data_IF_681977493006
#
_entry.id   IF_681977493006
#
_cell.length_a   1.000
_cell.length_b   1.000
_cell.length_c   1.000
_cell.angle_alpha   90.00
_cell.angle_beta   90.00
_cell.angle_gamma   90.00
#
_symmetry.space_group_name_H-M   'P 1'
#
loop_
_entity.id
_entity.type
_entity.pdbx_description
1 polymer ?
#
# COMPACT_ATOMS: atom_id res chain seq x y z
N UNK A 1 6.23 -4.60 -0.92
CA UNK A 1 7.47 -3.42 -0.22
C UNK A 1 7.18 -4.13 1.24
N UNK A 2 8.72 -3.80 1.92
CA UNK A 2 8.74 -4.02 3.34
C UNK A 2 8.99 -2.89 4.21
N UNK A 3 7.38 -2.30 5.20
CA UNK A 3 7.74 -1.26 5.73
C UNK A 3 7.23 -1.59 7.23
N UNK A 4 8.18 -1.67 8.06
CA UNK A 4 8.34 -2.30 9.50
C UNK A 4 8.38 -4.00 9.54
N UNK A 5 7.01 -3.59 10.36
CA UNK A 5 6.59 -4.98 10.62
C UNK A 5 5.52 -5.48 9.36
N UNK A 6 5.58 -4.70 8.17
CA UNK A 6 4.45 -5.07 7.35
C UNK A 6 4.88 -5.32 6.24
N UNK A 7 4.12 -6.02 5.38
CA UNK A 7 4.00 -6.36 3.54
C UNK A 7 3.34 -5.93 3.15
N UNK A 8 3.53 -4.74 2.60
CA UNK A 8 2.64 -3.68 1.72
C UNK A 8 2.51 -4.77 0.57
N UNK A 9 1.65 -5.57 -0.46
CA UNK A 9 1.16 -5.82 -1.40
C UNK A 9 -0.38 -5.47 -2.63
N UNK A 10 0.39 -4.63 -3.67
CA UNK A 10 -0.51 -3.96 -4.40
C UNK A 10 -0.66 -4.96 -5.48
N UNK A 11 -2.38 -4.93 -5.29
CA UNK A 11 -2.88 -5.13 -6.67
C UNK A 11 -2.96 -4.03 -7.72
N UNK A 12 -3.85 -4.18 -8.77
CA UNK A 12 -4.26 -2.69 -9.63
C UNK A 12 -5.36 -2.27 -8.60
N UNK A 13 -5.83 -2.99 -7.80
CA UNK A 13 -7.45 -2.23 -7.31
C UNK A 13 -6.73 -2.08 -5.73
N UNK A 14 -6.16 -2.80 -4.98
CA UNK A 14 -6.46 -3.31 -3.80
C UNK A 14 -5.03 -3.29 -3.04
N UNK A 15 -4.46 -3.28 -2.03
CA UNK A 15 -3.52 -3.12 -0.93
C UNK A 15 -3.71 -4.47 0.02
N UNK A 16 -2.99 -5.20 0.10
CA UNK A 16 -2.70 -5.96 0.79
C UNK A 16 -1.99 -5.75 1.69
N UNK A 17 -1.90 -6.04 3.45
CA UNK A 17 -1.45 -5.79 4.19
C UNK A 17 -1.11 -6.99 4.84
N UNK A 18 -0.21 -7.54 5.17
CA UNK A 18 0.29 -9.08 6.15
C UNK A 18 1.48 -8.11 7.15
N UNK A 19 1.31 -9.25 8.11
CA UNK A 19 2.36 -9.31 9.33
C UNK A 19 3.33 -9.95 8.21
N UNK A 20 4.47 -9.45 8.58
CA UNK A 20 5.72 -9.74 7.91
C UNK A 20 6.21 -11.15 8.82
N UNK A 21 6.10 -11.13 9.72
CA UNK A 21 6.73 -12.71 10.38
C UNK A 21 5.59 -13.91 9.93
N UNK A 22 4.57 -13.59 10.02
CA UNK A 22 3.49 -14.75 10.16
C UNK A 22 2.57 -14.87 9.13
N UNK A 23 2.98 -13.71 8.12
CA UNK A 23 2.04 -13.96 6.70
C UNK A 23 1.03 -14.40 7.40
N UNK A 24 0.06 -13.86 8.17
CA UNK A 24 -1.20 -13.49 8.50
C UNK A 24 -2.07 -11.88 7.96
N UNK A 25 -2.75 -12.15 7.21
CA UNK A 25 -3.62 -11.20 6.42
C UNK A 25 -4.05 -10.09 7.73
N UNK A 26 -3.47 -8.70 7.55
CA UNK A 26 -3.49 -7.88 8.62
C UNK A 26 -4.81 -6.85 7.93
N UNK A 27 -4.98 -6.52 6.80
CA UNK A 27 -5.87 -5.39 6.30
C UNK A 27 -5.66 -5.35 4.60
N UNK A 28 -7.09 -5.30 4.26
CA UNK A 28 -7.13 -5.02 2.73
C UNK A 28 -7.78 -3.45 2.55
N UNK A 29 -6.92 -2.73 1.67
CA UNK A 29 -7.17 -1.20 1.43
C UNK A 29 -8.22 -1.32 -0.16
N UNK A 30 -8.87 -0.58 -0.16
CA UNK A 30 -9.44 -0.25 -1.36
C UNK A 30 -8.86 0.93 -1.98
N UNK A 31 -7.69 0.60 -3.48
CA UNK A 31 -7.12 1.65 -4.18
C UNK A 31 -8.19 2.48 -4.86
N UNK A 32 -8.81 2.05 -5.97
CA UNK A 32 -9.49 2.14 -6.70
C UNK A 32 -11.27 3.31 -6.07
N UNK A 33 -11.45 3.30 -5.14
CA UNK A 33 -11.90 4.04 -3.86
C UNK A 33 -11.32 5.08 -3.25
N UNK A 34 -9.69 5.14 -3.48
CA UNK A 34 -9.39 6.17 -3.11
C UNK A 34 -8.90 7.04 -4.26
N UNK A 35 -8.63 6.75 -5.37
CA UNK A 35 -8.73 7.37 -6.85
C UNK A 35 -6.74 6.78 -7.36
N UNK A 36 -6.32 5.75 -6.76
CA UNK A 36 -5.34 5.16 -6.57
C UNK A 36 -5.53 4.03 -7.19
N UNK A 37 -4.52 3.59 -7.98
CA UNK A 37 -4.17 2.52 -8.71
C UNK A 37 -2.71 1.45 -8.10
N UNK A 38 -2.60 0.20 -8.18
CA UNK A 38 -1.35 -0.37 -7.82
C UNK A 38 -0.41 0.40 -8.54
N UNK A 39 1.23 0.31 -8.22
CA UNK A 39 1.81 0.91 -8.99
C UNK A 39 3.32 0.76 -7.69
N UNK A 40 4.52 2.24 -8.23
CA UNK A 40 5.43 1.37 -7.22
C UNK A 40 4.99 2.33 -5.67
N UNK A 41 5.26 1.85 -5.07
CA UNK A 41 5.31 2.10 -3.19
C UNK A 41 6.39 2.07 -2.28
N UNK A 42 6.02 3.56 -1.89
CA UNK A 42 7.42 4.40 -1.03
C UNK A 42 6.42 4.17 0.20
N UNK A 43 6.96 3.53 1.63
CA UNK A 43 6.51 4.56 2.97
C UNK A 43 7.64 5.42 3.28
N UNK A 44 7.02 6.42 3.71
CA UNK A 44 8.03 7.76 4.46
C UNK A 44 6.62 8.42 5.45
N UNK A 45 7.44 8.11 6.85
CA UNK A 45 6.98 9.30 7.86
C UNK A 45 5.49 8.94 7.98
N UNK A 46 4.99 7.47 8.25
CA UNK A 46 3.64 7.05 8.54
C UNK A 46 2.73 7.17 7.22
N UNK A 47 3.25 7.66 5.93
CA UNK A 47 2.41 7.61 4.97
C UNK A 47 3.10 6.92 4.08
N UNK A 48 1.68 6.00 3.32
CA UNK A 48 1.91 5.48 1.72
C UNK A 48 2.09 6.40 0.49
N UNK A 49 3.42 6.36 -0.13
CA UNK A 49 3.18 6.96 -1.45
C UNK A 49 3.08 6.36 -2.55
N UNK A 50 2.01 6.70 -3.36
CA UNK A 50 1.70 5.44 -4.73
C UNK A 50 2.39 6.54 -5.92
N UNK A 51 2.75 5.59 -6.21
CA UNK A 51 3.06 6.96 -7.72
C UNK A 51 2.40 6.03 -8.60
N UNK A 52 1.29 6.34 -9.44
CA UNK A 52 0.40 6.42 -10.68
C UNK A 52 0.99 6.34 -11.70
N UNK A 53 0.17 6.42 -12.91
CA UNK A 53 0.54 6.64 -14.83
C UNK A 53 0.44 7.96 -14.26
N UNK A 54 0.09 9.12 -13.62
CA UNK A 54 -0.37 10.73 -13.91
C UNK A 54 -0.02 11.41 -12.93
N UNK A 55 0.26 10.83 -11.23
CA UNK A 55 0.10 11.60 -10.17
C UNK A 55 1.19 10.81 -9.22
N UNK A 56 1.41 11.40 -8.19
CA UNK A 56 1.64 10.80 -6.77
C UNK A 56 0.84 11.31 -5.14
N UNK A 57 0.33 9.77 -5.35
CA UNK A 57 -0.92 10.20 -3.96
C UNK A 57 0.01 9.53 -2.77
N UNK A 58 -0.21 10.29 -1.74
CA UNK A 58 -0.24 10.02 -0.39
C UNK A 58 -1.25 9.64 0.63
N UNK A 59 -1.03 8.43 1.23
CA UNK A 59 -2.04 8.05 1.91
C UNK A 59 -2.03 7.81 3.30
N UNK A 60 -2.20 8.02 4.73
CA UNK A 60 -2.07 8.01 5.87
C UNK A 60 -2.28 6.36 6.26
N UNK A 61 -0.96 5.66 6.74
CA UNK A 61 -1.63 4.27 7.55
C UNK A 61 -2.09 4.23 8.43
#
# INVERSE_FOLDING_TARGET
>A
LLAGRNVLWPTRDKLYIFDQRTAQPLKAIDLAMRGATGGNLLTADGKLLIATDTELIAIGL
#
